data_IF_938956712670
#
_entry.id   IF_938956712670
#
_cell.length_a   1.000
_cell.length_b   1.000
_cell.length_c   1.000
_cell.angle_alpha   90.00
_cell.angle_beta   90.00
_cell.angle_gamma   90.00
#
_symmetry.space_group_name_H-M   'P 1'
#
loop_
_entity.id
_entity.type
_entity.pdbx_description
1 polymer ?
#
# COMPACT_ATOMS: atom_id res chain seq x y z
N UNK A 1 -8.19 9.09 5.52
CA UNK A 1 -7.13 10.30 4.51
C UNK A 1 -7.68 11.68 4.53
N UNK A 2 -8.96 12.08 3.97
CA UNK A 2 -9.52 13.64 4.43
C UNK A 2 -9.11 14.22 5.46
N UNK A 3 -9.40 13.34 6.43
CA UNK A 3 -9.06 13.86 8.53
C UNK A 3 -7.57 14.05 8.06
N UNK A 4 -6.53 12.98 7.42
CA UNK A 4 -5.38 13.40 7.60
C UNK A 4 -4.72 14.28 7.11
N UNK A 5 -5.75 14.89 5.86
CA UNK A 5 -5.13 16.08 5.25
C UNK A 5 -4.45 15.36 3.70
N UNK A 6 -4.45 14.43 3.40
CA UNK A 6 -3.70 13.28 2.67
C UNK A 6 -3.98 13.99 0.97
N UNK A 7 -3.45 14.55 0.24
CA UNK A 7 -4.15 14.68 -1.12
C UNK A 7 -4.37 13.59 -1.73
N UNK A 8 -5.22 13.89 -2.69
CA UNK A 8 -5.78 12.03 -3.24
C UNK A 8 -4.77 11.99 -4.47
N UNK A 9 -3.61 12.69 -4.85
CA UNK A 9 -2.93 12.85 -5.91
C UNK A 9 -1.57 12.07 -5.18
N UNK A 10 -1.66 11.79 -3.62
CA UNK A 10 -0.84 11.08 -3.23
C UNK A 10 -1.20 9.57 -2.64
N UNK A 11 -2.18 9.58 -3.19
CA UNK A 11 -2.65 7.83 -2.90
C UNK A 11 -2.70 7.31 -4.01
N UNK A 12 -2.45 5.94 -4.24
CA UNK A 12 -2.15 5.19 -5.26
C UNK A 12 -2.83 3.84 -4.85
N UNK A 13 -4.17 3.58 -5.60
CA UNK A 13 -5.28 2.11 -4.93
C UNK A 13 -5.03 1.46 -6.04
N UNK A 14 -4.51 0.10 -5.32
CA UNK A 14 -4.19 -1.27 -6.78
C UNK A 14 -5.28 -1.85 -6.19
N UNK A 15 -6.39 -2.02 -7.03
CA UNK A 15 -6.81 -3.56 -6.63
C UNK A 15 -6.12 -5.17 -7.35
N UNK A 16 -6.27 -6.07 -6.32
CA UNK A 16 -5.36 -7.18 -6.46
C UNK A 16 -6.69 -8.61 -6.54
N UNK A 17 -6.34 -9.39 -7.33
CA UNK A 17 -6.96 -10.51 -7.22
C UNK A 17 -6.29 -11.56 -5.71
N UNK A 18 -7.54 -12.38 -5.64
CA UNK A 18 -7.25 -13.25 -4.54
C UNK A 18 -6.06 -14.47 -5.19
N UNK A 19 -6.02 -14.32 -6.37
CA UNK A 19 -4.64 -15.06 -6.91
C UNK A 19 -3.47 -13.98 -6.98
N UNK A 20 -3.48 -12.74 -6.74
CA UNK A 20 -2.60 -11.62 -6.49
C UNK A 20 -1.62 -12.04 -7.88
N UNK A 21 -2.34 -12.84 -8.86
CA UNK A 21 -1.87 -12.35 -10.29
C UNK A 21 -2.42 -10.82 -10.94
N UNK A 22 -0.89 -10.85 -11.88
CA UNK A 22 -1.35 -9.70 -12.65
C UNK A 22 -2.36 -10.37 -13.50
N UNK A 23 -3.49 -10.02 -14.18
CA UNK A 23 -4.24 -10.06 -15.38
C UNK A 23 -3.20 -9.19 -16.81
N UNK A 24 -2.53 -7.78 -16.13
CA UNK A 24 -1.56 -6.57 -17.36
C UNK A 24 -0.98 -8.00 -18.06
N UNK A 25 -0.78 -7.83 -19.06
CA UNK A 25 0.13 -8.25 -20.04
C UNK A 25 -0.01 -9.70 -20.68
N UNK A 26 -1.08 -10.46 -20.07
CA UNK A 26 -1.72 -12.04 -20.55
C UNK A 26 -0.97 -12.54 -19.55
N UNK A 27 -0.98 -11.84 -18.64
CA UNK A 27 0.15 -13.22 -17.75
C UNK A 27 1.86 -12.84 -17.56
N UNK A 28 2.60 -12.00 -18.60
CA UNK A 28 3.88 -11.51 -18.79
C UNK A 28 4.47 -10.24 -17.93
N UNK A 29 3.43 -9.53 -17.58
CA UNK A 29 4.05 -8.59 -16.67
C UNK A 29 3.78 -8.26 -15.12
N UNK A 30 5.19 -8.23 -14.64
CA UNK A 30 4.95 -8.13 -13.31
C UNK A 30 3.77 -7.16 -12.49
N UNK A 31 3.22 -7.76 -11.88
CA UNK A 31 2.11 -6.75 -11.07
C UNK A 31 2.36 -5.94 -9.82
N UNK A 32 1.46 -5.00 -9.62
CA UNK A 32 2.33 -4.30 -8.35
C UNK A 32 2.19 -5.35 -7.29
N UNK A 33 1.38 -5.63 -7.18
CA UNK A 33 1.84 -7.05 -6.15
C UNK A 33 3.48 -7.50 -6.25
N UNK A 34 3.82 -7.95 -7.25
CA UNK A 34 4.72 -8.87 -7.50
C UNK A 34 5.89 -7.40 -7.31
N UNK A 35 5.93 -6.57 -7.76
CA UNK A 35 6.71 -5.18 -8.05
C UNK A 35 6.96 -4.53 -6.31
N UNK A 36 5.80 -4.39 -5.51
CA UNK A 36 5.75 -4.61 -4.17
C UNK A 36 5.83 -5.75 -3.15
N UNK A 37 5.81 -7.17 -3.83
CA UNK A 37 6.17 -8.15 -3.12
C UNK A 37 4.45 -8.74 -1.93
N UNK A 38 3.67 -8.45 -2.40
CA UNK A 38 2.69 -8.12 -1.36
C UNK A 38 2.03 -9.79 -1.61
N UNK A 39 2.22 -10.22 -0.36
CA UNK A 39 1.62 -11.56 0.20
C UNK A 39 0.33 -11.97 0.35
N UNK A 40 -0.12 -10.40 1.81
CA UNK A 40 -1.47 -10.69 1.93
C UNK A 40 -2.03 -9.45 1.65
N UNK A 41 -3.41 -9.51 1.37
CA UNK A 41 -4.17 -8.09 1.62
C UNK A 41 -5.10 -8.60 2.84
N UNK A 42 -5.41 -7.16 2.87
CA UNK A 42 -4.74 -5.53 2.40
C UNK A 42 -3.87 -5.40 3.12
N UNK A 43 -2.73 -4.03 2.70
CA UNK A 43 -1.48 -4.15 2.92
C UNK A 43 -1.19 -2.80 2.59
N UNK A 44 -1.07 -1.74 3.24
CA UNK A 44 -0.92 -0.46 3.25
C UNK A 44 0.71 0.01 3.14
N UNK A 45 1.54 0.34 1.99
CA UNK A 45 2.79 0.55 1.75
C UNK A 45 2.72 2.23 2.12
N UNK A 46 3.58 2.82 3.28
CA UNK A 46 3.76 3.89 3.24
C UNK A 46 5.57 4.57 2.21
N UNK A 47 5.20 5.37 1.81
CA UNK A 47 6.77 6.47 0.81
C UNK A 47 6.57 7.87 1.82
N UNK A 48 7.58 8.13 2.12
CA UNK A 48 7.99 9.74 2.75
C UNK A 48 9.35 9.90 1.81
N UNK A 49 9.21 10.73 1.48
CA UNK A 49 10.37 11.16 0.77
C UNK A 49 11.03 10.36 -0.71
N UNK A 50 10.32 9.96 -1.16
CA UNK A 50 10.52 8.92 -2.54
C UNK A 50 11.04 7.53 -1.74
N UNK A 51 10.77 7.04 -0.65
CA UNK A 51 11.17 5.70 0.02
C UNK A 51 10.38 5.09 0.59
N UNK A 52 10.72 4.15 0.23
CA UNK A 52 9.57 3.34 1.66
C UNK A 52 9.56 3.18 2.61
N UNK A 53 8.56 3.38 3.99
CA UNK A 53 8.98 3.79 5.15
C UNK A 53 8.60 2.60 5.73
N UNK A 54 7.58 2.02 5.51
CA UNK A 54 6.99 0.79 5.87
C UNK A 54 5.72 0.10 5.52
N UNK A 55 5.06 -0.55 6.43
CA UNK A 55 3.87 -1.08 5.63
C UNK A 55 2.83 -1.43 6.86
N UNK A 56 1.72 -1.44 7.08
CA UNK A 56 0.34 -1.57 7.63
C UNK A 56 -0.29 -2.81 7.39
N UNK A 57 -0.80 -4.06 7.90
CA UNK A 57 -1.83 -4.49 7.99
C UNK A 57 -3.26 -4.21 8.08
N UNK A 58 -4.22 -4.93 8.16
CA UNK A 58 -5.56 -4.87 7.89
C UNK A 58 -6.12 -4.55 9.34
N UNK A 59 -4.89 -4.39 10.62
CA UNK A 59 -5.10 -4.28 11.86
C UNK A 59 -4.61 -3.21 12.46
N UNK A 60 -4.96 -2.29 12.13
CA UNK A 60 -4.40 -0.76 13.04
C UNK A 60 -4.35 -0.89 14.51
N UNK A 61 -3.32 -0.48 15.17
CA UNK A 61 -3.69 -0.72 16.42
C UNK A 61 -4.06 0.25 17.64
N UNK A 62 -4.09 1.56 16.92
CA UNK A 62 -4.95 2.52 17.54
C UNK A 62 -5.63 3.40 16.31
N UNK A 63 -5.78 3.54 15.08
CA UNK A 63 -5.83 4.05 13.71
C UNK A 63 -4.92 4.08 13.07
N UNK A 64 -5.25 3.96 11.36
CA UNK A 64 -4.00 4.08 10.29
C UNK A 64 -3.51 5.67 10.47
N UNK A 65 -3.89 6.21 10.83
CA UNK A 65 -3.15 7.60 10.96
C UNK A 65 -2.15 7.58 11.53
N UNK A 66 -2.16 7.38 12.94
CA UNK A 66 -1.49 7.12 14.03
C UNK A 66 -0.36 6.31 14.10
N UNK A 67 -0.53 4.90 13.45
CA UNK A 67 0.36 3.75 12.82
C UNK A 67 1.59 4.54 11.63
N UNK A 68 0.72 5.16 10.66
CA UNK A 68 1.70 5.82 9.90
C UNK A 68 2.36 6.64 10.27
N UNK A 69 2.28 7.57 11.06
CA UNK A 69 3.13 8.43 11.88
C UNK A 69 4.26 8.05 12.79
N UNK A 70 3.88 6.65 13.61
CA UNK A 70 4.96 5.95 13.59
C UNK A 70 6.24 5.39 12.87
N UNK A 71 5.51 5.26 11.56
CA UNK A 71 6.86 5.17 10.75
C UNK A 71 7.37 6.06 9.72
N UNK A 72 7.61 7.43 10.00
CA UNK A 72 7.86 8.33 9.67
C UNK A 72 8.85 8.71 10.53
N UNK A 73 9.26 8.44 12.12
CA UNK A 73 9.77 9.13 13.17
C UNK A 73 11.56 9.55 12.54
#
# INVERSE_FOLDING_TARGET
>A
MEQANIPADKIELYGVDHEKKSQENGGKGKSKSDEFGINRVPEFIVFYNGKEVGRLNEKPTKSLEEDMMDLIK
#
